data_IF_289872709046
#
_entry.id   IF_289872709046
#
_cell.length_a   1.000
_cell.length_b   1.000
_cell.length_c   1.000
_cell.angle_alpha   90.00
_cell.angle_beta   90.00
_cell.angle_gamma   90.00
#
_symmetry.space_group_name_H-M   'P 1'
#
loop_
_entity.id
_entity.type
_entity.pdbx_description
1 polymer ?
#
# COMPACT_ATOMS: atom_id res chain seq x y z
N UNK A 1 2.36 21.38 -8.79
CA UNK A 1 1.78 20.62 -9.76
C UNK A 1 2.71 19.32 -10.46
N UNK A 2 2.51 18.04 -10.10
CA UNK A 2 3.43 17.43 -10.50
C UNK A 2 4.01 16.74 -11.85
N UNK A 3 5.88 16.94 -12.11
CA UNK A 3 6.17 16.71 -13.17
C UNK A 3 5.89 14.89 -13.60
N UNK A 4 5.43 15.02 -14.77
CA UNK A 4 5.17 14.10 -15.35
C UNK A 4 6.55 13.35 -15.20
N UNK A 5 8.16 13.66 -15.41
CA UNK A 5 8.99 12.92 -15.17
C UNK A 5 9.66 12.20 -14.08
N UNK A 6 8.98 13.01 -12.80
CA UNK A 6 8.92 11.93 -11.34
C UNK A 6 8.14 11.46 -11.28
N UNK A 7 7.07 11.15 -12.26
CA UNK A 7 6.25 10.06 -12.63
C UNK A 7 6.85 9.12 -12.54
N UNK A 8 7.65 9.37 -14.09
CA UNK A 8 8.37 8.21 -14.99
C UNK A 8 9.53 7.17 -13.52
N UNK A 9 10.10 8.11 -12.98
CA UNK A 9 11.21 7.75 -12.61
C UNK A 9 10.39 6.88 -11.32
N UNK A 10 9.74 7.44 -10.35
CA UNK A 10 8.91 6.43 -9.79
C UNK A 10 8.01 5.23 -10.27
N UNK A 11 7.69 5.31 -11.08
CA UNK A 11 7.52 3.78 -12.23
C UNK A 11 8.52 3.32 -12.58
N UNK A 12 9.24 3.49 -12.93
CA UNK A 12 10.91 3.02 -13.51
C UNK A 12 11.47 2.02 -11.69
N UNK A 13 11.37 3.00 -10.74
CA UNK A 13 11.64 2.57 -9.37
C UNK A 13 10.79 1.81 -9.07
N UNK A 14 9.32 1.39 -8.92
CA UNK A 14 8.86 0.76 -8.55
C UNK A 14 8.78 -0.71 -9.82
N UNK A 15 9.17 -0.76 -10.97
CA UNK A 15 9.44 -1.88 -11.56
C UNK A 15 10.50 -2.50 -11.43
N UNK A 16 12.32 -1.58 -11.39
CA UNK A 16 13.00 -2.50 -10.78
C UNK A 16 12.88 -2.86 -9.56
N UNK A 17 11.78 -2.51 -8.70
CA UNK A 17 12.19 -3.35 -7.10
C UNK A 17 11.12 -4.54 -7.36
N UNK A 18 10.86 -4.73 -8.37
CA UNK A 18 9.67 -5.89 -8.65
C UNK A 18 8.04 -5.56 -7.84
N UNK A 19 8.33 -4.55 -7.72
CA UNK A 19 6.78 -4.31 -7.01
C UNK A 19 5.59 -4.12 -8.19
N UNK A 20 5.97 -3.53 -9.29
CA UNK A 20 4.76 -3.94 -10.59
C UNK A 20 5.47 -4.09 -11.71
N UNK A 21 4.75 -4.40 -12.68
CA UNK A 21 5.36 -4.79 -14.02
C UNK A 21 4.65 -4.17 -15.10
N UNK A 22 5.17 -4.06 -16.32
CA UNK A 22 4.56 -3.04 -17.36
C UNK A 22 3.45 -4.38 -18.39
N UNK A 23 2.03 -3.99 -18.60
CA UNK A 23 1.27 -4.81 -19.58
C UNK A 23 0.78 -4.08 -20.54
N UNK A 24 1.48 -4.99 -21.25
CA UNK A 24 1.34 -3.99 -22.79
C UNK A 24 -0.13 -4.36 -23.75
N UNK A 25 -0.55 -5.97 -23.16
CA UNK A 25 -1.81 -6.42 -23.45
C UNK A 25 -3.05 -5.42 -22.69
N UNK A 26 -4.35 -5.38 -24.04
CA UNK A 26 -5.74 -4.34 -23.51
C UNK A 26 -6.15 -5.55 -22.12
N UNK A 27 -6.36 -4.85 -20.95
CA UNK A 27 -6.98 -5.40 -19.47
C UNK A 27 -8.56 -5.13 -19.73
N UNK A 28 -8.99 -5.73 -19.01
CA UNK A 28 -11.02 -5.60 -18.74
C UNK A 28 -10.65 -4.89 -17.48
N UNK A 29 -9.81 -4.73 -16.71
CA UNK A 29 -9.60 -4.03 -15.58
C UNK A 29 -8.30 -3.01 -15.66
N UNK A 30 -8.96 -1.69 -15.44
CA UNK A 30 -8.21 -0.69 -14.73
C UNK A 30 -8.54 0.09 -14.12
N UNK A 31 -7.70 0.58 -13.29
CA UNK A 31 -7.70 1.81 -11.97
C UNK A 31 -6.98 3.07 -12.69
N UNK A 32 -7.70 4.10 -11.81
CA UNK A 32 -7.28 5.35 -12.26
C UNK A 32 -5.80 5.36 -11.34
N UNK A 33 -4.77 6.02 -11.86
CA UNK A 33 -3.41 6.43 -11.44
C UNK A 33 -3.34 8.10 -10.50
N UNK A 34 -3.57 7.83 -9.59
CA UNK A 34 -3.12 9.53 -8.68
C UNK A 34 -1.92 9.54 -7.57
N UNK A 35 -1.32 10.31 -8.83
CA UNK A 35 0.14 11.22 -8.27
C UNK A 35 -0.46 11.77 -6.96
N UNK A 36 0.54 11.83 -6.18
CA UNK A 36 0.08 12.54 -5.03
C UNK A 36 1.85 13.19 -4.00
N UNK A 37 1.89 14.17 -3.85
CA UNK A 37 3.10 14.82 -3.58
C UNK A 37 3.54 14.38 -2.03
N UNK A 38 4.63 13.97 -1.81
CA UNK A 38 4.65 13.05 0.03
C UNK A 38 5.28 14.86 0.35
N UNK A 39 5.41 14.84 1.43
CA UNK A 39 5.86 15.98 2.55
C UNK A 39 7.57 15.79 2.50
N UNK A 40 8.02 14.73 1.77
CA UNK A 40 9.99 15.05 1.62
C UNK A 40 9.74 15.85 -0.30
N UNK A 41 8.65 15.66 -0.67
CA UNK A 41 8.99 16.58 -2.10
C UNK A 41 8.95 15.17 -3.01
N UNK A 42 8.92 14.40 -2.63
CA UNK A 42 9.04 12.94 -3.56
C UNK A 42 7.45 12.62 -3.85
N UNK A 43 7.40 11.89 -4.98
CA UNK A 43 5.98 11.52 -5.29
C UNK A 43 5.22 9.90 -5.17
N UNK A 44 4.28 10.01 -4.69
CA UNK A 44 4.17 8.98 -4.59
C UNK A 44 2.26 8.10 -5.17
N UNK A 45 2.80 7.19 -6.14
CA UNK A 45 1.48 6.46 -7.12
C UNK A 45 0.95 5.70 -6.14
N UNK A 46 -0.42 6.42 -6.21
CA UNK A 46 -1.53 5.92 -5.76
C UNK A 46 -2.49 5.06 -6.48
N UNK A 47 -3.65 4.38 -6.44
CA UNK A 47 -4.54 3.98 -7.11
C UNK A 47 -5.87 4.08 -6.55
N UNK A 48 -7.03 4.81 -7.52
CA UNK A 48 -8.35 5.05 -6.78
C UNK A 48 -8.62 3.63 -6.90
N UNK A 49 -8.88 2.68 -5.89
CA UNK A 49 -9.89 1.91 -5.68
C UNK A 49 -11.52 1.56 -5.24
N UNK A 50 -12.29 2.81 -5.66
CA UNK A 50 -13.44 2.77 -5.27
C UNK A 50 -14.24 1.29 -5.91
N UNK A 51 -14.02 1.31 -7.43
CA UNK A 51 -14.65 0.51 -7.80
C UNK A 51 -14.27 -1.39 -7.58
N UNK A 52 -12.73 -1.09 -7.91
CA UNK A 52 -12.33 -2.57 -6.79
C UNK A 52 -12.69 -2.83 -5.77
N UNK A 53 -13.03 -2.09 -5.03
CA UNK A 53 -13.52 -2.28 -3.48
C UNK A 53 -14.83 -2.79 -3.66
N UNK A 54 -15.68 -2.20 -4.41
CA UNK A 54 -16.55 -2.71 -4.11
C UNK A 54 -17.35 -4.69 -4.79
N UNK A 55 -16.63 -4.44 -5.56
CA UNK A 55 -16.43 -5.76 -6.40
C UNK A 55 -15.65 -7.15 -5.60
N UNK A 56 -14.70 -6.69 -4.88
CA UNK A 56 -14.13 -7.29 -4.23
C UNK A 56 -14.81 -8.33 -3.55
N UNK A 57 -15.05 -9.55 -2.91
CA UNK A 57 -15.60 -10.14 -1.77
C UNK A 57 -14.41 -10.09 -0.42
N UNK A 58 -15.15 -9.80 0.14
CA UNK A 58 -13.94 -9.53 1.73
C UNK A 58 -14.28 -10.65 2.27
N UNK A 59 -12.86 -11.18 3.09
CA UNK A 59 -13.55 -12.17 3.65
C UNK A 59 -12.86 -11.50 5.39
N UNK A 60 -13.64 -12.17 5.78
CA UNK A 60 -13.38 -11.90 7.57
C UNK A 60 -13.01 -12.60 8.33
N UNK A 61 -11.91 -11.33 8.56
CA UNK A 61 -10.38 -12.15 9.22
C UNK A 61 -10.73 -10.86 10.74
N UNK A 62 -10.93 -11.34 11.89
CA UNK A 62 -10.98 -10.54 13.16
C UNK A 62 -9.73 -10.44 13.49
N UNK A 63 -9.87 -8.57 13.23
CA UNK A 63 -8.71 -8.26 14.24
C UNK A 63 -8.86 -8.48 15.76
N UNK A 64 -7.40 -8.62 16.55
CA UNK A 64 -7.81 -8.52 18.00
C UNK A 64 -8.23 -7.20 18.37
N UNK A 65 -8.99 -6.87 19.38
CA UNK A 65 -9.13 -5.87 20.63
C UNK A 65 -7.83 -5.35 20.83
N UNK A 66 -8.00 -3.92 21.36
CA UNK A 66 -6.77 -3.56 22.39
C UNK A 66 -6.97 -4.35 23.47
N UNK A 67 -7.61 -4.76 23.98
CA UNK A 67 -8.24 -5.28 25.21
C UNK A 67 -7.53 -6.86 25.42
N UNK A 68 -7.58 -7.67 24.21
CA UNK A 68 -7.53 -8.89 23.33
C UNK A 68 -5.55 -8.62 23.29
N UNK A 69 -5.12 -7.79 22.75
CA UNK A 69 -3.97 -7.83 23.05
C UNK A 69 -2.97 -7.31 24.10
N UNK A 70 -3.26 -6.82 24.71
CA UNK A 70 -2.78 -6.46 26.42
C UNK A 70 -2.84 -7.22 27.40
N UNK A 71 -4.00 -8.41 27.10
CA UNK A 71 -4.10 -9.88 28.30
C UNK A 71 -3.24 -10.31 27.56
N UNK A 72 -2.75 -10.67 26.35
CA UNK A 72 -1.85 -11.81 25.68
C UNK A 72 -0.04 -11.59 26.00
N UNK A 73 -0.29 -9.73 27.12
CA UNK A 73 1.34 -9.82 27.11
C UNK A 73 1.32 -9.47 29.01
N UNK A 74 0.63 -10.17 29.66
CA UNK A 74 0.60 -9.98 31.06
C UNK A 74 1.43 -10.43 31.31
N UNK A 75 2.08 -10.17 32.34
CA UNK A 75 3.57 -10.43 33.01
C UNK A 75 4.92 -10.68 32.35
N UNK A 76 4.58 -9.71 30.85
CA UNK A 76 5.44 -9.42 29.94
C UNK A 76 7.14 -9.09 30.70
N UNK A 77 8.46 -9.05 30.94
CA UNK A 77 9.47 -7.83 31.43
C UNK A 77 9.89 -7.12 30.44
N UNK A 78 9.53 -7.25 29.20
CA UNK A 78 10.43 -6.75 27.89
C UNK A 78 9.64 -6.53 26.87
N UNK A 79 9.77 -5.86 26.21
CA UNK A 79 8.65 -5.26 25.27
C UNK A 79 9.73 -5.05 23.51
N UNK A 80 9.55 -5.20 22.32
CA UNK A 80 10.33 -5.13 21.22
C UNK A 80 9.12 -4.74 20.37
N UNK A 81 9.48 -3.95 19.63
CA UNK A 81 8.12 -3.13 18.61
C UNK A 81 9.36 -3.36 17.48
N UNK A 82 8.08 -4.40 16.54
CA UNK A 82 8.96 -4.13 15.09
C UNK A 82 7.92 -3.14 14.29
N UNK A 83 8.31 -2.63 12.91
CA UNK A 83 7.80 -1.62 12.12
C UNK A 83 7.75 -2.74 10.95
N UNK A 84 6.48 -2.77 10.46
CA UNK A 84 5.77 -3.24 9.31
C UNK A 84 5.63 -2.22 8.17
N UNK A 85 5.99 -1.06 7.82
CA UNK A 85 5.42 -0.18 7.23
C UNK A 85 5.64 0.06 5.59
N UNK A 86 6.22 -1.62 5.36
CA UNK A 86 6.51 -2.16 3.93
C UNK A 86 6.28 -3.26 3.99
N UNK A 87 4.92 -3.90 4.51
CA UNK A 87 4.36 -5.04 4.59
C UNK A 87 3.89 -5.51 4.41
N UNK A 88 3.47 -4.61 3.16
CA UNK A 88 1.97 -5.33 2.31
C UNK A 88 1.75 -5.54 1.17
#
# INVERSE_FOLDING_TARGET
>A
MIDPKEIEQELDRLESLGIIEKVEEPMEWVNLMVPVEKKDGGVRLCTDPVYLNKAMKRPHYPIPTFEDAIADLSGAKYFSKLDATSGY
#
